data_IF_023064806665
#
_entry.id   IF_023064806665
#
_cell.length_a   1.000
_cell.length_b   1.000
_cell.length_c   1.000
_cell.angle_alpha   90.00
_cell.angle_beta   90.00
_cell.angle_gamma   90.00
#
_symmetry.space_group_name_H-M   'P 1'
#
loop_
_entity.id
_entity.type
_entity.pdbx_description
1 polymer ?
#
# COMPACT_ATOMS: atom_id res chain seq x y z
N UNK A 1 -5.05 22.05 -4.38
CA UNK A 1 -5.22 21.77 -5.74
C UNK A 1 -6.73 20.97 -5.65
N UNK A 2 -7.22 20.22 -5.04
CA UNK A 2 -8.49 19.45 -5.03
C UNK A 2 -9.20 20.64 -4.37
N UNK A 3 -9.21 21.50 -3.70
CA UNK A 3 -10.15 22.33 -3.40
C UNK A 3 -10.36 23.30 -4.76
N UNK A 4 -9.80 23.46 -5.55
CA UNK A 4 -9.36 24.24 -7.14
C UNK A 4 -10.23 23.39 -8.08
N UNK A 5 -9.87 21.95 -8.04
CA UNK A 5 -10.39 21.11 -9.20
C UNK A 5 -11.25 19.36 -8.61
N UNK A 6 -12.15 19.58 -7.51
CA UNK A 6 -12.80 18.81 -6.74
C UNK A 6 -13.02 18.26 -8.12
N UNK A 7 -13.73 18.66 -9.02
CA UNK A 7 -14.19 17.80 -10.19
C UNK A 7 -13.20 16.59 -10.75
N UNK A 8 -12.01 16.67 -10.74
CA UNK A 8 -10.77 16.05 -11.41
C UNK A 8 -9.83 14.75 -10.16
N UNK A 9 -9.64 15.96 -8.97
CA UNK A 9 -8.99 15.27 -8.34
C UNK A 9 -9.22 14.94 -6.69
N UNK A 10 -11.14 14.84 -6.66
CA UNK A 10 -11.28 13.81 -5.22
C UNK A 10 -12.13 12.72 -5.63
N UNK A 11 -12.36 11.80 -5.19
CA UNK A 11 -13.20 10.54 -4.74
C UNK A 11 -14.49 11.21 -4.60
N UNK A 12 -15.67 11.13 -5.89
CA UNK A 12 -16.94 11.15 -5.59
C UNK A 12 -17.48 10.18 -4.34
N UNK A 13 -16.98 8.92 -4.31
CA UNK A 13 -17.21 7.79 -2.72
C UNK A 13 -16.77 8.43 -1.77
N UNK A 14 -15.94 9.12 -1.47
CA UNK A 14 -15.37 9.59 -0.20
C UNK A 14 -15.40 10.83 0.14
N UNK A 15 -16.13 11.79 -0.87
CA UNK A 15 -16.67 13.03 -0.24
C UNK A 15 -17.57 13.18 0.92
N UNK A 16 -18.87 12.39 0.86
CA UNK A 16 -19.80 11.66 2.11
C UNK A 16 -19.23 12.16 3.47
N UNK A 17 -18.17 11.30 3.51
CA UNK A 17 -17.75 10.80 4.67
C UNK A 17 -16.25 12.37 5.21
N UNK A 18 -16.36 13.32 4.70
CA UNK A 18 -15.72 14.58 5.19
C UNK A 18 -16.18 15.67 4.70
N UNK A 19 -16.24 16.86 5.66
CA UNK A 19 -17.27 18.18 5.88
C UNK A 19 -16.06 18.85 4.97
N UNK A 20 -16.56 19.87 4.23
CA UNK A 20 -15.54 21.05 3.44
C UNK A 20 -14.74 22.11 4.78
N UNK A 21 -15.99 21.93 5.64
CA UNK A 21 -15.34 23.01 7.00
C UNK A 21 -13.98 21.95 7.57
N UNK A 22 -14.60 20.85 8.23
CA UNK A 22 -13.47 20.05 8.76
C UNK A 22 -12.10 19.98 7.71
N UNK A 23 -11.61 20.18 6.69
CA UNK A 23 -11.02 19.88 5.33
C UNK A 23 -10.37 21.24 5.03
N UNK A 24 -11.12 22.74 5.75
CA UNK A 24 -10.68 23.92 5.05
C UNK A 24 -9.68 24.07 6.84
N UNK A 25 -10.49 23.67 8.11
CA UNK A 25 -9.63 23.51 9.44
C UNK A 25 -8.37 22.83 9.48
N UNK A 26 -8.72 21.58 8.99
CA UNK A 26 -7.05 21.05 8.51
C UNK A 26 -5.90 21.24 7.82
N UNK A 27 -7.06 22.40 6.77
CA UNK A 27 -5.63 23.00 5.81
C UNK A 27 -5.04 24.19 7.06
N UNK A 28 -5.76 24.96 7.39
CA UNK A 28 -5.30 26.26 8.12
C UNK A 28 -4.33 25.51 9.11
N UNK A 29 -4.71 24.63 10.14
CA UNK A 29 -3.92 23.89 11.28
C UNK A 29 -2.46 23.53 10.32
N UNK A 30 -2.48 22.72 9.89
CA UNK A 30 -1.45 22.21 8.77
C UNK A 30 -0.35 23.34 8.14
N UNK A 31 -0.99 24.56 8.12
CA UNK A 31 -0.52 25.47 7.51
C UNK A 31 0.68 26.43 8.35
N UNK A 32 -0.28 26.65 9.64
CA UNK A 32 0.00 27.56 10.54
C UNK A 32 1.27 26.40 11.30
N UNK A 33 1.24 24.83 11.60
CA UNK A 33 2.14 24.17 11.99
C UNK A 33 3.17 24.06 10.96
N UNK A 34 3.27 24.00 9.69
CA UNK A 34 4.26 24.21 9.12
C UNK A 34 5.51 25.45 8.97
N UNK A 35 4.21 26.57 9.22
CA UNK A 35 5.37 28.03 9.49
C UNK A 35 5.94 28.01 10.57
N UNK A 36 5.03 27.60 12.13
CA UNK A 36 5.59 26.83 13.13
C UNK A 36 6.70 26.46 13.21
N UNK A 37 7.19 25.29 12.67
CA UNK A 37 8.10 24.15 12.68
C UNK A 37 9.39 24.80 11.87
N UNK A 38 9.09 25.36 10.73
CA UNK A 38 9.66 26.01 9.78
C UNK A 38 11.00 27.09 10.34
N UNK A 39 10.08 27.72 11.34
CA UNK A 39 10.61 28.57 12.16
C UNK A 39 11.45 28.26 13.13
N UNK A 40 10.95 26.93 14.07
CA UNK A 40 11.71 26.21 14.93
C UNK A 40 12.77 25.59 14.57
N UNK A 41 12.52 24.96 13.40
CA UNK A 41 13.71 24.05 12.60
C UNK A 41 14.94 25.65 12.38
N UNK A 42 14.50 26.53 11.54
CA UNK A 42 15.38 27.65 11.35
C UNK A 42 15.99 27.96 12.82
N UNK A 43 15.74 28.35 13.79
CA UNK A 43 16.41 28.77 14.93
C UNK A 43 17.53 27.54 15.15
N UNK A 44 16.94 26.17 15.65
CA UNK A 44 17.59 25.36 16.06
C UNK A 44 18.52 24.55 15.47
N UNK A 45 18.45 24.41 13.91
CA UNK A 45 19.49 23.47 12.78
C UNK A 45 20.17 24.14 11.81
N UNK A 46 21.34 24.08 12.23
CA UNK A 46 22.19 24.43 11.66
C UNK A 46 22.33 24.55 9.76
N UNK A 47 21.68 23.32 9.03
CA UNK A 47 21.01 23.66 7.68
C UNK A 47 19.83 24.06 7.95
N UNK A 48 19.39 25.62 7.35
CA UNK A 48 18.34 25.69 6.98
C UNK A 48 16.75 25.28 5.95
N UNK A 49 17.71 24.78 4.95
CA UNK A 49 16.87 24.70 3.87
C UNK A 49 15.76 23.65 3.58
N UNK A 50 15.62 22.39 4.82
CA UNK A 50 14.10 22.00 5.29
C UNK A 50 13.33 22.99 5.59
N UNK A 51 13.85 24.56 6.61
CA UNK A 51 12.59 25.21 7.00
C UNK A 51 12.56 25.59 5.82
N UNK A 52 13.38 26.52 5.11
CA UNK A 52 13.20 27.43 4.02
C UNK A 52 12.15 26.82 3.05
N UNK A 53 12.48 25.29 2.90
CA UNK A 53 11.35 24.75 1.85
C UNK A 53 10.27 24.74 2.82
N UNK A 54 9.75 24.62 3.79
CA UNK A 54 8.55 24.36 4.53
C UNK A 54 8.20 25.72 4.40
N UNK A 55 8.64 26.67 4.67
CA UNK A 55 8.14 27.87 4.49
C UNK A 55 7.86 28.86 3.41
N UNK A 56 8.44 28.26 2.50
CA UNK A 56 7.92 28.80 0.99
C UNK A 56 6.98 27.97 0.25
N UNK A 57 6.86 26.76 0.52
CA UNK A 57 5.86 25.52 0.37
C UNK A 57 3.85 26.83 1.35
N UNK A 58 4.23 27.27 2.60
CA UNK A 58 3.40 27.20 3.09
C UNK A 58 3.25 28.58 2.54
N UNK A 59 3.84 29.61 2.46
CA UNK A 59 3.47 30.81 1.46
C UNK A 59 2.95 30.52 -0.03
N UNK A 60 3.09 29.68 -0.36
CA UNK A 60 2.59 29.29 -2.08
C UNK A 60 1.59 28.73 -1.73
N UNK A 61 1.27 27.66 -0.77
CA UNK A 61 -0.42 27.21 -0.20
C UNK A 61 -1.03 28.39 0.04
N UNK A 62 -0.72 29.36 0.72
CA UNK A 62 -1.64 30.66 1.08
C UNK A 62 -2.19 31.82 0.10
N UNK A 63 -0.81 31.88 -1.06
CA UNK A 63 -0.82 32.45 -1.98
C UNK A 63 -2.09 31.63 -3.04
N UNK A 64 -1.98 30.57 -3.14
CA UNK A 64 -3.17 29.88 -3.91
C UNK A 64 -4.22 29.75 -2.90
N UNK A 65 -4.67 30.50 -2.05
CA UNK A 65 -6.04 30.77 -1.61
C UNK A 65 -6.32 29.93 -0.53
N UNK A 66 -4.95 28.58 -0.04
CA UNK A 66 -5.35 27.94 1.73
C UNK A 66 -7.07 27.35 1.69
N UNK A 67 -7.12 27.52 2.71
CA UNK A 67 -8.23 27.29 3.38
C UNK A 67 -9.54 27.72 2.75
N UNK A 68 -9.39 29.04 2.13
CA UNK A 68 -10.44 30.20 1.67
C UNK A 68 -10.94 29.27 0.14
N UNK A 69 -10.15 28.97 -0.46
CA UNK A 69 -10.71 28.78 -1.94
C UNK A 69 -12.38 28.49 -2.17
N UNK A 70 -12.75 29.05 -2.92
CA UNK A 70 -14.16 28.55 -3.75
C UNK A 70 -14.35 27.00 -4.16
N UNK A 71 -15.13 26.39 -3.73
CA UNK A 71 -15.78 25.12 -4.13
C UNK A 71 -16.87 24.96 -5.00
N UNK A 72 -16.75 25.25 -6.52
CA UNK A 72 -17.64 25.29 -7.23
C UNK A 72 -18.49 23.28 -7.16
N UNK A 73 -19.61 23.45 -6.70
CA UNK A 73 -20.23 22.49 -6.73
C UNK A 73 -20.84 21.74 -8.04
N UNK A 74 -19.41 21.66 -9.01
CA UNK A 74 -19.82 20.34 -10.24
C UNK A 74 -20.15 19.07 -9.69
N UNK A 75 -21.24 18.68 -10.36
CA UNK A 75 -21.80 17.53 -10.30
C UNK A 75 -20.48 16.51 -11.21
N UNK A 76 -19.77 15.24 -10.85
CA UNK A 76 -18.73 14.41 -11.03
C UNK A 76 -19.54 13.71 -11.86
N UNK A 77 -19.67 13.70 -13.30
CA UNK A 77 -19.40 13.10 -14.18
C UNK A 77 -18.95 12.37 -14.70
N UNK A 78 -17.99 11.09 -14.21
CA UNK A 78 -16.30 11.09 -14.59
C UNK A 78 -15.31 9.93 -13.57
N UNK A 79 -14.65 9.24 -14.18
CA UNK A 79 -13.04 8.89 -13.22
C UNK A 79 -12.84 10.06 -12.91
N UNK A 80 -11.95 10.25 -11.83
CA UNK A 80 -11.72 10.49 -10.81
C UNK A 80 -9.99 10.19 -10.23
N UNK A 81 -8.91 11.08 -9.85
CA UNK A 81 -7.35 10.33 -9.64
C UNK A 81 -7.40 10.29 -8.09
N UNK A 82 -8.50 10.73 -7.50
CA UNK A 82 -8.98 10.43 -5.53
C UNK A 82 -7.65 10.93 -5.38
N UNK A 83 -7.20 11.97 -5.23
CA UNK A 83 -5.67 12.77 -4.71
C UNK A 83 -6.03 13.26 -3.02
N UNK A 84 -7.31 13.46 -2.77
CA UNK A 84 -7.58 13.44 -1.71
C UNK A 84 -7.90 12.31 -0.90
N UNK A 85 -7.97 10.82 -1.87
CA UNK A 85 -7.90 10.41 -0.38
C UNK A 85 -6.27 9.70 -0.49
N UNK A 86 -5.87 9.53 -1.64
CA UNK A 86 -4.36 9.27 -1.79
C UNK A 86 -3.49 10.30 -0.63
N UNK A 87 -3.67 11.39 -0.27
CA UNK A 87 -3.11 12.34 0.61
C UNK A 87 -3.39 12.04 2.02
N UNK A 88 -4.98 11.37 2.18
CA UNK A 88 -5.40 10.83 3.18
C UNK A 88 -4.45 9.95 3.92
N UNK A 89 -4.59 8.57 2.65
CA UNK A 89 -4.15 7.45 3.36
C UNK A 89 -2.21 7.80 3.61
N UNK A 90 -1.79 8.39 2.96
CA UNK A 90 -0.16 8.99 2.95
C UNK A 90 0.24 9.29 4.34
N UNK A 91 -1.29 10.08 4.71
CA UNK A 91 -0.80 10.99 6.24
C UNK A 91 -1.40 9.91 7.11
N UNK A 92 -2.06 8.80 7.22
CA UNK A 92 -2.96 8.46 8.44
C UNK A 92 -1.64 7.32 8.27
N UNK A 93 -1.13 6.81 6.97
CA UNK A 93 -0.14 5.63 7.38
C UNK A 93 0.95 6.03 7.95
N UNK A 94 1.65 7.62 7.33
CA UNK A 94 2.62 8.36 7.80
C UNK A 94 2.57 8.74 10.01
N UNK A 95 1.45 9.02 10.10
CA UNK A 95 1.06 9.06 11.22
C UNK A 95 0.87 8.33 12.31
N UNK A 96 0.47 6.90 11.85
CA UNK A 96 0.76 5.49 12.45
C UNK A 96 1.84 4.93 12.16
N UNK A 97 2.53 4.62 11.16
CA UNK A 97 3.81 3.58 11.39
C UNK A 97 5.11 4.46 11.53
N UNK A 98 5.29 5.58 11.29
CA UNK A 98 6.53 6.25 11.60
C UNK A 98 6.73 6.52 13.04
N UNK A 99 5.68 6.53 13.96
CA UNK A 99 5.81 6.57 15.58
C UNK A 99 6.04 5.17 15.95
N UNK A 100 5.50 4.25 15.10
CA UNK A 100 5.87 3.05 15.49
C UNK A 100 7.23 2.30 15.39
N UNK A 101 7.99 2.43 13.87
CA UNK A 101 8.93 1.99 13.78
C UNK A 101 9.96 2.92 14.65
N UNK A 102 10.01 4.27 15.05
CA UNK A 102 10.62 5.02 15.91
C UNK A 102 10.97 4.73 17.19
N UNK A 103 9.84 4.35 17.56
CA UNK A 103 9.63 3.76 18.93
C UNK A 103 9.98 2.48 19.56
N UNK A 104 9.80 1.80 18.82
CA UNK A 104 9.99 -0.23 18.89
C UNK A 104 10.60 -0.32 17.65
N UNK A 105 11.91 -0.07 17.13
CA UNK A 105 12.28 -0.72 15.79
C UNK A 105 12.77 -1.82 15.69
N UNK A 106 12.88 -3.01 15.09
CA UNK A 106 13.67 -4.06 15.18
C UNK A 106 14.75 -4.01 14.76
N UNK A 107 15.14 -2.93 13.69
CA UNK A 107 17.05 -2.35 13.33
C UNK A 107 16.79 -1.13 13.45
N UNK A 108 17.37 -0.32 14.28
CA UNK A 108 17.69 1.16 15.49
C UNK A 108 18.20 1.88 14.54
N UNK A 109 19.46 1.03 13.97
CA UNK A 109 20.16 2.16 13.07
C UNK A 109 19.60 2.56 11.98
N UNK A 110 18.36 1.69 11.38
CA UNK A 110 17.50 2.46 10.32
C UNK A 110 16.78 3.60 9.89
N UNK A 111 17.20 4.55 9.84
CA UNK A 111 16.76 5.92 9.77
C UNK A 111 15.43 5.79 9.10
N UNK A 112 14.22 7.18 9.58
CA UNK A 112 13.32 7.26 8.60
C UNK A 112 13.12 7.25 7.20
N UNK A 113 14.12 7.85 7.00
CA UNK A 113 14.88 8.65 5.37
C UNK A 113 15.96 7.46 5.12
N UNK A 114 15.78 5.99 4.80
CA UNK A 114 16.86 5.40 4.50
C UNK A 114 17.62 5.40 3.17
N UNK A 115 18.21 4.85 2.75
CA UNK A 115 18.53 4.70 1.02
C UNK A 115 17.54 4.34 0.34
N UNK A 116 17.28 4.83 -0.21
CA UNK A 116 15.47 4.09 -1.44
C UNK A 116 14.62 4.89 -1.18
N UNK A 117 14.23 5.65 0.39
CA UNK A 117 12.47 5.85 0.44
C UNK A 117 12.31 7.11 -0.38
N UNK A 118 13.31 7.55 -1.21
CA UNK A 118 12.40 8.70 -2.36
C UNK A 118 12.18 7.81 -3.97
N UNK A 119 12.55 6.34 -3.87
CA UNK A 119 12.17 5.31 -4.91
C UNK A 119 10.88 5.13 -4.24
N UNK A 120 10.88 4.74 -2.93
CA UNK A 120 9.46 3.91 -2.41
C UNK A 120 8.23 5.30 -2.60
N UNK A 121 8.48 6.70 -2.29
CA UNK A 121 7.52 7.74 -2.28
C UNK A 121 6.93 7.68 -4.06
N UNK A 122 7.77 7.42 -4.63
CA UNK A 122 7.40 7.86 -6.16
C UNK A 122 6.40 6.28 -6.30
N UNK A 123 7.18 4.82 -5.77
CA UNK A 123 6.04 3.53 -5.99
C UNK A 123 4.88 3.99 -5.08
N UNK A 124 4.74 4.18 -4.07
CA UNK A 124 3.99 4.84 -3.72
C UNK A 124 2.75 6.03 -4.37
N UNK A 125 3.23 6.67 -4.59
CA UNK A 125 2.27 7.84 -5.83
C UNK A 125 2.26 7.15 -7.29
N UNK A 126 2.67 6.32 -7.68
CA UNK A 126 2.94 5.52 -8.93
C UNK A 126 1.46 4.31 -8.66
N UNK A 127 1.45 3.53 -7.77
CA UNK A 127 0.36 2.48 -7.41
C UNK A 127 -0.83 3.21 -6.63
N UNK A 128 -0.77 4.04 -5.74
CA UNK A 128 -2.22 4.88 -5.26
C UNK A 128 -2.92 5.94 -5.59
N UNK A 129 -1.80 6.75 -6.56
CA UNK A 129 -2.80 7.72 -7.52
C UNK A 129 -3.56 6.99 -8.40
N UNK A 130 -3.17 5.87 -9.57
CA UNK A 130 -3.95 5.30 -10.73
C UNK A 130 -5.12 4.51 -10.02
N UNK A 131 -5.04 4.55 -8.74
CA UNK A 131 -5.85 3.00 -7.85
C UNK A 131 -7.59 3.13 -8.77
N UNK A 132 -7.88 4.07 -8.89
CA UNK A 132 -9.57 4.20 -9.59
C UNK A 132 -9.39 3.49 -10.86
N UNK A 133 -8.22 3.81 -11.97
CA UNK A 133 -7.78 3.18 -13.24
C UNK A 133 -8.09 1.31 -13.34
N UNK A 134 -6.93 1.30 -11.70
CA UNK A 134 -6.82 0.00 -11.96
C UNK A 134 -7.71 -0.76 -11.41
N UNK A 135 -8.40 -0.27 -10.51
CA UNK A 135 -9.77 -0.44 -10.03
C UNK A 135 -10.56 -1.01 -10.85
N UNK A 136 -10.99 -0.16 -11.89
CA UNK A 136 -11.96 -0.25 -13.03
C UNK A 136 -11.60 -1.35 -13.86
N UNK A 137 -10.16 -1.70 -14.17
CA UNK A 137 -9.55 -2.51 -15.27
C UNK A 137 -9.84 -3.89 -14.13
N UNK A 138 -10.28 -4.11 -13.02
CA UNK A 138 -9.64 -5.19 -12.60
C UNK A 138 -11.56 -5.57 -11.88
N UNK A 139 -12.22 -4.67 -11.49
CA UNK A 139 -13.66 -4.46 -11.14
C UNK A 139 -14.53 -4.93 -12.19
N UNK A 140 -14.69 -4.27 -13.40
CA UNK A 140 -15.43 -4.09 -14.33
C UNK A 140 -15.71 -5.52 -14.79
N UNK A 141 -14.71 -6.26 -15.39
CA UNK A 141 -14.49 -7.75 -15.87
C UNK A 141 -14.94 -8.76 -14.45
N UNK A 142 -14.75 -8.23 -12.98
CA UNK A 142 -15.23 -9.22 -12.10
C UNK A 142 -16.97 -8.72 -11.77
N UNK A 143 -17.47 -7.39 -12.25
CA UNK A 143 -18.79 -7.47 -11.89
C UNK A 143 -19.75 -7.89 -13.06
N UNK A 144 -18.89 -8.03 -14.62
CA UNK A 144 -19.63 -8.35 -15.87
C UNK A 144 -19.93 -9.92 -15.32
N UNK A 145 -18.70 -10.73 -15.06
CA UNK A 145 -18.31 -12.49 -14.82
C UNK A 145 -19.76 -12.58 -13.76
N UNK A 146 -19.92 -11.82 -12.40
CA UNK A 146 -20.73 -12.09 -11.50
C UNK A 146 -22.10 -11.99 -12.26
N UNK A 147 -22.52 -10.91 -13.12
CA UNK A 147 -23.38 -11.07 -13.73
C UNK A 147 -23.89 -12.02 -14.58
N UNK A 148 -23.50 -12.70 -15.61
CA UNK A 148 -23.21 -13.98 -16.10
C UNK A 148 -23.54 -15.25 -15.25
N UNK A 149 -22.92 -15.52 -14.36
CA UNK A 149 -22.60 -16.51 -13.46
C UNK A 149 -23.65 -16.65 -12.37
N UNK A 150 -24.75 -15.63 -12.58
CA UNK A 150 -25.53 -15.76 -11.72
C UNK A 150 -25.40 -15.99 -9.77
N UNK A 151 -24.93 -15.47 -9.48
CA UNK A 151 -24.28 -15.34 -8.21
C UNK A 151 -25.07 -14.72 -7.09
N UNK A 152 -26.46 -15.13 -7.45
CA UNK A 152 -27.04 -13.78 -6.21
C UNK A 152 -27.43 -15.05 -5.34
N UNK A 153 -28.08 -16.52 -5.84
CA UNK A 153 -28.29 -17.33 -4.52
C UNK A 153 -26.70 -17.70 -3.21
N UNK A 154 -25.96 -17.50 -3.86
CA UNK A 154 -24.36 -17.86 -3.11
C UNK A 154 -24.51 -16.51 -2.53
N UNK A 155 -24.32 -15.16 -2.85
CA UNK A 155 -25.06 -13.65 -2.52
C UNK A 155 -25.45 -13.80 -1.16
N UNK A 156 -27.10 -14.50 -1.19
CA UNK A 156 -28.07 -14.26 -0.41
C UNK A 156 -27.60 -15.60 0.42
N UNK A 157 -26.93 -16.69 0.45
CA UNK A 157 -26.27 -17.37 1.45
C UNK A 157 -25.80 -16.56 2.55
N UNK A 158 -24.14 -16.31 1.73
CA UNK A 158 -23.40 -15.34 2.48
C UNK A 158 -24.05 -14.28 3.53
N UNK A 159 -25.26 -13.55 2.73
CA UNK A 159 -25.92 -12.49 3.84
C UNK A 159 -26.41 -13.04 4.61
N UNK A 160 -26.80 -14.03 5.37
CA UNK A 160 -27.44 -14.63 6.25
C UNK A 160 -26.33 -14.67 7.36
N UNK A 161 -25.05 -15.04 7.14
CA UNK A 161 -23.74 -15.34 8.15
C UNK A 161 -23.74 -13.90 8.59
N UNK A 162 -23.80 -13.87 9.90
CA UNK A 162 -23.20 -12.67 10.94
C UNK A 162 -22.09 -12.18 10.34
N UNK A 163 -22.16 -10.49 10.25
CA UNK A 163 -21.25 -9.93 9.92
C UNK A 163 -19.79 -10.37 9.73
N UNK A 164 -19.23 -10.10 10.98
CA UNK A 164 -17.77 -10.41 11.49
C UNK A 164 -17.55 -11.71 10.78
N UNK A 165 -17.92 -12.97 10.41
CA UNK A 165 -18.14 -14.39 10.14
C UNK A 165 -17.53 -13.96 8.95
N UNK A 166 -18.70 -13.09 8.19
CA UNK A 166 -18.46 -12.91 6.25
C UNK A 166 -17.08 -12.14 6.34
N UNK A 167 -16.51 -11.17 7.29
CA UNK A 167 -15.22 -10.68 7.12
C UNK A 167 -14.26 -11.46 6.78
N UNK A 168 -14.45 -12.74 8.29
CA UNK A 168 -13.52 -13.51 8.59
C UNK A 168 -13.16 -14.15 7.27
N UNK A 169 -14.15 -14.59 6.64
CA UNK A 169 -14.38 -15.24 5.49
C UNK A 169 -13.47 -15.25 4.09
N UNK A 170 -14.00 -13.55 3.97
CA UNK A 170 -13.65 -12.51 2.60
C UNK A 170 -12.38 -12.64 3.00
N UNK A 171 -11.99 -12.33 4.01
CA UNK A 171 -10.06 -12.29 4.47
C UNK A 171 -9.67 -13.84 4.16
N UNK A 172 -10.46 -14.76 4.61
CA UNK A 172 -9.63 -16.51 4.27
C UNK A 172 -9.73 -16.21 2.56
N UNK A 173 -10.71 -16.23 1.83
CA UNK A 173 -10.97 -15.88 0.48
C UNK A 173 -9.65 -15.71 0.02
N UNK A 174 -9.49 -13.87 0.18
CA UNK A 174 -8.37 -13.38 -0.55
C UNK A 174 -7.56 -13.57 -0.59
N UNK A 175 -7.01 -14.23 0.73
CA UNK A 175 -5.89 -14.52 1.32
C UNK A 175 -4.89 -16.11 0.60
N UNK A 176 -6.86 -16.74 0.63
CA UNK A 176 -6.13 -17.85 -0.50
C UNK A 176 -5.73 -17.33 -1.69
N UNK A 177 -6.62 -16.59 -2.61
CA UNK A 177 -6.56 -15.99 -4.07
C UNK A 177 -5.54 -15.11 -4.23
N UNK A 178 -5.10 -14.85 -3.15
CA UNK A 178 -3.14 -13.76 -3.37
C UNK A 178 -2.34 -14.64 -3.11
N UNK A 179 -2.19 -16.19 -1.94
CA UNK A 179 -0.96 -16.82 -2.31
C UNK A 179 -1.21 -17.64 -3.32
N UNK A 180 -1.96 -18.33 -4.29
CA UNK A 180 -1.73 -18.80 -5.06
C UNK A 180 -0.93 -17.52 -6.31
N UNK A 181 -1.76 -16.47 -6.28
CA UNK A 181 -1.30 -15.86 -7.53
C UNK A 181 0.41 -15.14 -6.97
N UNK A 182 0.28 -15.21 -5.48
CA UNK A 182 1.89 -14.67 -5.46
C UNK A 182 2.53 -15.86 -5.33
N UNK A 183 2.52 -16.65 -5.28
CA UNK A 183 3.16 -17.94 -5.66
C UNK A 183 3.24 -18.08 -7.38
N UNK A 184 2.59 -17.98 -7.86
CA UNK A 184 2.82 -17.90 -9.75
C UNK A 184 3.55 -16.75 -9.57
N UNK A 185 3.98 -15.16 -9.05
CA UNK A 185 4.49 -14.31 -9.42
C UNK A 185 6.19 -14.71 -9.01
N UNK A 186 6.20 -15.31 -8.03
CA UNK A 186 7.60 -16.27 -7.61
C UNK A 186 8.03 -17.34 -9.13
N UNK A 187 7.17 -18.39 -9.07
CA UNK A 187 7.56 -19.75 -10.08
C UNK A 187 7.32 -19.62 -11.52
N UNK A 188 6.31 -18.33 -12.02
CA UNK A 188 6.65 -18.22 -13.16
C UNK A 188 7.93 -17.14 -13.94
N UNK A 189 9.06 -17.73 -14.18
CA UNK A 189 9.59 -16.33 -14.86
C UNK A 189 9.34 -15.02 -15.39
N UNK A 190 8.70 -15.21 -16.39
CA UNK A 190 7.56 -14.16 -17.05
C UNK A 190 7.14 -13.26 -16.13
N UNK A 191 6.61 -13.50 -14.80
CA UNK A 191 5.93 -12.72 -13.62
C UNK A 191 6.80 -12.26 -12.58
N UNK A 192 7.44 -13.38 -12.28
CA UNK A 192 8.45 -13.09 -11.58
C UNK A 192 9.62 -11.57 -11.72
N UNK A 193 9.72 -11.38 -13.04
CA UNK A 193 10.14 -10.03 -13.71
C UNK A 193 9.96 -8.78 -12.79
N UNK A 194 8.15 -8.65 -12.79
CA UNK A 194 7.54 -7.27 -12.20
C UNK A 194 7.55 -7.53 -11.00
N UNK A 195 7.50 -8.38 -10.51
CA UNK A 195 7.33 -9.31 -8.46
C UNK A 195 8.89 -8.80 -7.93
N UNK A 196 9.85 -8.79 -9.39
CA UNK A 196 11.70 -8.59 -8.62
C UNK A 196 11.46 -7.26 -8.14
N UNK A 197 10.57 -6.08 -8.53
CA UNK A 197 10.60 -4.89 -8.60
C UNK A 197 10.47 -4.62 -6.44
N UNK A 198 9.36 -5.65 -6.39
CA UNK A 198 9.34 -5.83 -5.03
C UNK A 198 10.15 -5.90 -3.94
N UNK A 199 10.62 -7.02 -4.32
CA UNK A 199 11.78 -7.84 -3.70
C UNK A 199 13.21 -6.90 -3.47
N UNK A 200 12.89 -5.34 -4.55
CA UNK A 200 14.50 -5.21 -4.86
C UNK A 200 14.90 -4.28 -3.17
N UNK A 201 14.23 -3.96 -2.29
CA UNK A 201 14.31 -3.58 -1.41
C UNK A 201 15.32 -3.90 -0.73
N UNK A 202 16.52 -3.42 -0.18
CA UNK A 202 17.30 -3.81 0.84
C UNK A 202 17.37 -3.68 2.22
N UNK A 203 15.94 -2.36 2.70
CA UNK A 203 15.68 -2.24 4.18
C UNK A 203 13.96 -2.31 3.48
N UNK A 204 13.17 -2.97 4.70
CA UNK A 204 11.97 -2.98 4.83
C UNK A 204 11.65 -1.57 5.73
N UNK A 205 10.40 -1.16 5.08
CA UNK A 205 9.61 0.40 6.49
C UNK A 205 8.18 0.05 5.67
N UNK A 206 7.32 0.82 6.47
CA UNK A 206 6.16 0.90 6.16
C UNK A 206 5.93 1.32 4.53
N UNK A 207 6.62 2.41 4.21
CA UNK A 207 6.84 2.76 2.86
C UNK A 207 6.94 1.99 1.53
N UNK A 208 8.13 0.79 2.12
CA UNK A 208 8.49 -0.39 1.28
C UNK A 208 7.81 -1.19 0.75
N UNK A 209 6.33 -1.02 0.97
CA UNK A 209 5.59 -2.12 1.01
C UNK A 209 5.04 -1.69 -0.07
N UNK A 210 4.91 -0.65 -0.17
CA UNK A 210 4.41 -0.25 -1.95
C UNK A 210 5.51 -0.20 -3.41
N UNK A 211 6.48 -0.28 -3.17
CA UNK A 211 7.42 -0.61 -4.23
C UNK A 211 7.08 -2.01 -5.03
N UNK A 212 5.77 -1.54 -5.81
CA UNK A 212 5.49 -2.92 -7.28
C UNK A 212 5.18 -1.91 -8.17
N UNK A 213 5.66 -3.37 -9.20
CA UNK A 213 5.42 -2.75 -10.58
C UNK A 213 3.72 -2.92 -10.67
N UNK A 214 3.19 -2.11 -11.55
CA UNK A 214 1.97 -1.88 -11.60
C UNK A 214 0.97 -3.36 -12.50
N UNK A 215 1.78 -3.70 -13.30
CA UNK A 215 1.14 -5.24 -13.61
C UNK A 215 0.92 -6.09 -12.64
N UNK A 216 2.03 -6.67 -11.70
CA UNK A 216 2.22 -7.09 -10.17
C UNK A 216 1.24 -6.70 -9.58
N UNK A 217 0.98 -5.51 -8.85
CA UNK A 217 -0.43 -4.69 -8.62
C UNK A 217 -1.72 -4.84 -9.10
N UNK A 218 -2.21 -5.33 -10.62
CA UNK A 218 -2.99 -5.30 -11.20
C UNK A 218 -3.46 -6.69 -10.89
N UNK A 219 -2.47 -7.64 -11.27
CA UNK A 219 -2.48 -9.22 -11.25
C UNK A 219 -3.21 -9.28 -9.91
N UNK A 220 -2.04 -9.00 -8.38
CA UNK A 220 -2.39 -9.45 -7.11
C UNK A 220 -4.23 -8.83 -6.82
N UNK A 221 -4.72 -7.61 -7.37
CA UNK A 221 -5.74 -6.88 -7.07
C UNK A 221 -6.59 -7.84 -8.33
N UNK A 222 -6.66 -8.15 -9.16
CA UNK A 222 -7.61 -9.00 -10.01
C UNK A 222 -7.88 -10.13 -9.18
N UNK A 223 -6.94 -10.79 -8.70
CA UNK A 223 -6.99 -12.37 -8.68
C UNK A 223 -7.47 -12.39 -6.83
N UNK A 224 -7.07 -11.25 -6.03
CA UNK A 224 -8.15 -10.89 -4.85
C UNK A 224 -9.48 -10.97 -4.72
N UNK A 225 -10.16 -9.53 -6.07
CA UNK A 225 -11.42 -9.22 -5.92
C UNK A 225 -12.27 -9.99 -6.73
N UNK A 226 -11.92 -10.83 -7.46
CA UNK A 226 -12.76 -11.67 -8.43
C UNK A 226 -13.23 -12.52 -7.68
N UNK A 227 -12.79 -13.06 -6.58
CA UNK A 227 -13.69 -14.19 -5.92
C UNK A 227 -14.46 -13.23 -4.80
N UNK A 228 -13.82 -12.59 -4.17
CA UNK A 228 -14.81 -11.69 -2.98
C UNK A 228 -15.77 -11.24 -3.63
N UNK A 229 -16.10 -10.65 -5.12
CA UNK A 229 -17.30 -10.11 -5.85
C UNK A 229 -18.37 -11.14 -5.57
N UNK A 230 -17.47 -12.30 -6.01
CA UNK A 230 -18.89 -13.56 -6.75
C UNK A 230 -19.70 -13.82 -5.56
N UNK A 231 -19.34 -13.78 -3.78
CA UNK A 231 -19.70 -13.78 -2.54
C UNK A 231 -20.55 -12.42 -1.55
N UNK A 232 -19.24 -11.64 -1.53
CA UNK A 232 -19.84 -10.68 -0.70
C UNK A 232 -19.95 -9.22 -1.21
N UNK A 233 -20.53 -8.84 -0.07
CA UNK A 233 -21.45 -7.01 -0.07
C UNK A 233 -20.24 -6.24 -0.31
N UNK A 234 -20.54 -5.74 -1.17
CA UNK A 234 -19.30 -4.03 -1.90
C UNK A 234 -18.97 -3.76 -0.41
N UNK A 235 -20.03 -3.31 0.48
CA UNK A 235 -19.70 -2.60 1.44
C UNK A 235 -18.71 -3.64 2.83
N UNK A 236 -18.80 -4.97 2.52
CA UNK A 236 -17.65 -6.24 3.20
C UNK A 236 -16.42 -5.73 2.47
N UNK A 237 -16.39 -5.61 1.26
CA UNK A 237 -15.45 -5.63 0.22
C UNK A 237 -14.49 -4.59 0.33
N UNK A 238 -15.31 -3.17 0.70
CA UNK A 238 -14.41 -1.90 1.28
C UNK A 238 -13.62 -1.73 2.19
N UNK A 239 -14.56 -2.63 3.39
CA UNK A 239 -14.00 -2.99 4.76
C UNK A 239 -12.60 -3.90 4.61
N UNK A 240 -12.57 -4.87 3.62
CA UNK A 240 -11.21 -5.36 3.80
C UNK A 240 -10.35 -5.13 3.03
N UNK A 241 -10.59 -4.07 1.40
CA UNK A 241 -9.92 -3.48 1.14
C UNK A 241 -8.45 -2.40 2.11
N UNK A 242 -9.96 -1.53 3.19
CA UNK A 242 -9.09 -1.01 4.31
C UNK A 242 -7.87 -2.22 4.94
N UNK A 243 -8.92 -3.28 5.64
CA UNK A 243 -7.85 -3.94 6.32
C UNK A 243 -6.62 -4.45 5.91
N UNK A 244 -7.04 -4.76 4.66
CA UNK A 244 -5.75 -5.64 3.83
C UNK A 244 -4.52 -4.18 3.30
N UNK A 245 -5.00 -3.09 3.39
CA UNK A 245 -3.93 -1.96 2.99
C UNK A 245 -3.59 -1.56 4.92
N UNK A 246 -3.59 -1.90 5.25
CA UNK A 246 -2.89 -1.26 6.71
C UNK A 246 -2.02 -2.69 7.11
N UNK A 247 -2.91 -3.92 6.88
CA UNK A 247 -1.82 -5.12 7.10
C UNK A 247 -0.86 -4.83 6.15
N UNK A 248 -0.73 -4.98 5.14
CA UNK A 248 0.25 -5.31 4.10
C UNK A 248 1.22 -3.96 4.28
N UNK A 249 0.92 -3.22 4.87
CA UNK A 249 1.64 -1.85 5.42
C UNK A 249 2.58 -2.33 6.66
N UNK A 250 1.87 -2.70 7.31
CA UNK A 250 2.43 -3.30 8.49
C UNK A 250 3.39 -4.54 8.88
N UNK A 251 2.98 -5.46 7.69
CA UNK A 251 4.17 -6.98 7.87
C UNK A 251 4.86 -6.17 7.08
N UNK A 252 5.34 -5.02 6.11
CA UNK A 252 6.65 -4.51 5.70
C UNK A 252 6.93 -3.77 6.78
N UNK A 253 6.79 -3.36 7.96
CA UNK A 253 7.28 -2.45 8.83
C UNK A 253 8.42 -2.57 9.63
N UNK A 254 9.84 -1.86 9.92
CA UNK A 254 10.45 -2.21 10.52
C UNK A 254 9.98 -1.88 12.11
N UNK A 255 9.39 -2.70 12.54
CA UNK A 255 8.81 -2.92 13.86
C UNK A 255 8.79 -4.29 14.64
N UNK A 256 9.56 -4.15 15.71
CA UNK A 256 8.71 -5.81 16.64
C UNK A 256 8.55 -5.24 17.59
N UNK A 257 7.08 -6.21 17.50
CA UNK A 257 5.87 -6.13 18.34
C UNK A 257 6.54 -7.37 19.31
N UNK A 258 6.24 -7.25 20.64
CA UNK A 258 6.68 -7.94 21.41
C UNK A 258 4.93 -9.25 21.55
N UNK A 259 4.49 -9.56 20.80
CA UNK A 259 3.25 -10.47 20.42
C UNK A 259 3.05 -11.66 19.65
N UNK A 260 4.18 -12.32 20.07
CA UNK A 260 5.20 -13.99 20.01
C UNK A 260 3.98 -14.76 19.94
N UNK A 261 2.52 -14.82 19.99
CA UNK A 261 1.70 -15.81 20.38
C UNK A 261 0.80 -15.49 19.15
N UNK A 262 0.74 -14.22 18.57
CA UNK A 262 -0.21 -13.46 17.58
C UNK A 262 0.71 -14.50 16.29
N UNK A 263 2.02 -14.25 15.87
CA UNK A 263 2.30 -14.61 14.98
C UNK A 263 2.36 -16.44 14.44
N UNK A 264 1.48 -16.87 15.45
CA UNK A 264 0.73 -18.58 15.15
C UNK A 264 -0.30 -18.41 14.12
N UNK A 265 -1.12 -17.25 14.14
CA UNK A 265 -3.22 -17.01 13.33
C UNK A 265 -2.40 -15.95 12.48
N UNK A 266 -1.70 -14.83 12.70
CA UNK A 266 -1.37 -13.72 11.83
C UNK A 266 0.01 -13.52 11.48
N UNK A 267 0.06 -13.47 9.80
CA UNK A 267 1.27 -12.57 9.58
C UNK A 267 1.64 -11.45 9.98
N UNK A 268 3.01 -11.64 10.69
CA UNK A 268 3.35 -10.49 11.16
C UNK A 268 4.78 -10.08 10.92
N UNK A 269 5.28 -8.50 11.06
CA UNK A 269 6.33 -7.96 10.21
C UNK A 269 7.51 -9.32 10.04
N UNK A 270 8.13 -9.92 10.83
CA UNK A 270 9.17 -10.79 11.00
C UNK A 270 8.91 -11.85 10.19
N UNK A 271 7.74 -12.31 10.10
CA UNK A 271 7.43 -13.47 8.89
C UNK A 271 7.55 -13.09 7.73
N UNK A 272 7.08 -11.79 7.57
CA UNK A 272 6.83 -11.17 6.04
C UNK A 272 8.31 -11.08 5.97
N UNK A 273 8.92 -10.46 6.56
CA UNK A 273 10.42 -10.01 6.40
C UNK A 273 11.18 -11.37 5.71
N UNK A 274 11.02 -12.47 6.29
CA UNK A 274 11.39 -13.95 5.77
C UNK A 274 11.27 -13.89 4.57
N UNK A 275 10.29 -13.67 3.94
CA UNK A 275 9.90 -14.00 2.46
C UNK A 275 10.61 -12.63 1.70
N UNK A 276 11.30 -11.69 2.12
CA UNK A 276 11.57 -10.31 1.03
C UNK A 276 13.29 -10.92 1.93
N UNK A 277 13.71 -11.83 2.35
CA UNK A 277 15.22 -12.20 2.20
C UNK A 277 15.77 -12.50 1.33
N UNK A 278 17.15 -12.26 0.88
CA UNK A 278 18.12 -12.82 0.01
C UNK A 278 18.58 -14.10 0.43
N UNK A 279 18.13 -14.72 1.65
CA UNK A 279 18.72 -15.88 2.39
C UNK A 279 18.55 -16.96 1.61
N UNK A 280 19.25 -18.10 1.14
CA UNK A 280 18.73 -18.97 0.38
C UNK A 280 17.92 -20.12 1.33
N UNK A 281 17.51 -20.50 2.45
CA UNK A 281 16.68 -21.02 2.88
C UNK A 281 15.18 -20.32 2.96
N UNK A 282 15.26 -19.60 2.64
CA UNK A 282 13.86 -18.58 2.62
C UNK A 282 13.36 -18.14 1.12
N UNK A 283 14.25 -18.26 0.39
CA UNK A 283 13.53 -18.15 -1.35
C UNK A 283 12.33 -19.01 -1.30
N UNK A 284 11.62 -18.61 -1.98
CA UNK A 284 10.10 -19.33 -2.28
C UNK A 284 9.48 -20.04 -1.15
N UNK A 285 9.28 -19.02 0.07
CA UNK A 285 8.50 -19.06 1.26
C UNK A 285 7.89 -17.99 1.66
N UNK A 286 6.59 -18.85 2.44
CA UNK A 286 6.05 -17.36 2.90
C UNK A 286 4.96 -16.28 2.04
N UNK A 287 4.32 -16.92 1.39
CA UNK A 287 3.31 -16.62 0.49
C UNK A 287 2.29 -16.10 0.55
N UNK A 288 1.47 -16.10 1.82
CA UNK A 288 0.44 -16.15 2.52
C UNK A 288 0.56 -14.45 3.14
N UNK A 289 -0.77 -13.79 3.41
CA UNK A 289 -0.78 -12.05 3.26
C UNK A 289 -0.87 -11.77 5.14
N UNK A 290 -2.20 -12.84 4.91
CA UNK A 290 -2.80 -12.98 6.10
C UNK A 290 -2.48 -13.68 7.45
N UNK A 291 -2.59 -15.51 6.98
CA UNK A 291 -2.75 -16.65 7.63
C UNK A 291 -1.85 -17.08 7.53
N UNK A 292 -0.43 -17.71 8.74
CA UNK A 292 0.54 -18.37 8.36
C UNK A 292 -0.19 -19.60 8.11
N UNK A 293 -1.25 -20.62 8.50
CA UNK A 293 -1.25 -21.58 8.43
C UNK A 293 -1.63 -21.91 6.87
N UNK A 294 -2.12 -21.19 5.71
CA UNK A 294 -1.80 -20.99 4.38
C UNK A 294 -0.52 -21.97 3.94
N UNK A 295 0.23 -21.27 4.33
CA UNK A 295 1.90 -21.68 4.08
C UNK A 295 2.07 -23.28 5.02
N UNK A 296 1.64 -23.32 5.71
CA UNK A 296 1.95 -24.54 6.26
C UNK A 296 1.16 -25.79 5.42
N UNK A 297 0.05 -25.29 5.58
CA UNK A 297 -0.89 -26.09 4.55
C UNK A 297 -0.34 -26.92 2.98
N UNK A 298 0.21 -25.30 2.58
CA UNK A 298 0.98 -26.08 1.74
C UNK A 298 2.47 -26.16 1.10
N UNK A 299 2.98 -26.16 2.26
CA UNK A 299 4.62 -26.53 2.57
C UNK A 299 5.67 -25.56 2.71
N UNK A 300 5.13 -24.11 2.40
CA UNK A 300 6.05 -23.21 2.27
C UNK A 300 6.37 -22.37 2.88
N UNK A 301 5.96 -22.80 4.26
CA UNK A 301 5.76 -22.11 5.29
C UNK A 301 7.16 -22.39 5.71
N UNK A 302 8.02 -21.28 6.50
CA UNK A 302 9.45 -20.70 6.48
C UNK A 302 9.51 -20.07 7.90
N UNK A 303 9.11 -20.09 9.13
CA UNK A 303 9.91 -18.94 9.97
C UNK A 303 10.57 -19.22 11.61
N UNK A 304 11.83 -18.69 11.18
CA UNK A 304 12.88 -19.13 12.56
C UNK A 304 12.13 -18.36 13.37
N UNK A 305 13.31 -18.37 14.76
CA UNK A 305 12.93 -17.57 15.37
C UNK A 305 13.86 -15.88 15.50
N UNK A 306 15.03 -16.07 14.56
CA UNK A 306 15.73 -14.77 14.41
C UNK A 306 14.80 -13.94 13.24
N UNK A 307 15.49 -12.62 13.10
CA UNK A 307 14.98 -11.63 12.40
C UNK A 307 16.07 -12.11 11.03
N UNK A 308 15.39 -11.95 9.80
CA UNK A 308 16.38 -11.97 8.57
C UNK A 308 17.77 -10.83 8.78
N UNK A 309 18.78 -11.20 7.96
CA UNK A 309 19.92 -10.47 8.30
C UNK A 309 20.03 -9.49 6.68
N UNK A 310 20.16 -10.29 5.72
CA UNK A 310 19.70 -9.33 4.29
C UNK A 310 18.32 -9.52 3.26
N UNK A 311 18.37 -8.34 2.87
CA UNK A 311 17.02 -8.41 2.04
C UNK A 311 17.65 -7.84 0.94
N UNK A 312 16.01 -8.16 -0.18
CA UNK A 312 16.58 -7.64 -1.64
C UNK A 312 16.67 -8.97 -2.81
N UNK A 313 17.15 -9.02 -3.43
CA UNK A 313 17.27 -10.17 -4.60
C UNK A 313 18.38 -10.49 -4.54
N UNK A 314 18.27 -12.12 -4.38
CA UNK A 314 19.36 -12.76 -4.35
C UNK A 314 20.17 -13.78 -5.86
N UNK A 315 21.54 -12.67 -5.77
CA UNK A 315 22.19 -13.11 -7.24
C UNK A 315 21.53 -12.03 -8.29
N UNK A 316 20.48 -11.22 -8.17
CA UNK A 316 20.20 -10.58 -9.41
C UNK A 316 20.49 -8.78 -9.09
N UNK A 317 20.33 -8.57 -10.12
CA UNK A 317 20.30 -6.65 -10.30
C UNK A 317 19.26 -6.28 -11.28
N UNK A 318 18.62 -5.52 -10.51
CA UNK A 318 17.54 -4.87 -11.55
C UNK A 318 18.05 -3.67 -11.69
N UNK A 319 17.12 -2.66 -12.26
CA UNK A 319 17.62 -1.11 -12.36
C UNK A 319 17.66 -0.51 -11.14
N UNK A 320 18.46 0.56 -11.01
CA UNK A 320 18.66 1.13 -9.76
C UNK A 320 17.37 2.20 -9.61
N UNK A 321 16.55 2.76 -10.87
CA UNK A 321 15.73 3.32 -10.65
C UNK A 321 14.48 2.95 -11.18
N UNK A 322 13.37 4.30 -10.76
CA UNK A 322 12.16 4.17 -10.97
C UNK A 322 11.44 3.27 -12.81
N UNK A 323 12.10 4.30 -13.62
CA UNK A 323 11.85 4.26 -14.89
C UNK A 323 12.26 2.41 -15.48
N UNK A 324 13.89 2.44 -14.93
CA UNK A 324 13.91 1.02 -15.59
C UNK A 324 13.52 0.19 -14.76
N UNK A 325 13.19 0.16 -13.62
CA UNK A 325 12.46 -0.69 -12.63
C UNK A 325 10.74 -1.21 -13.49
N UNK A 326 10.03 0.23 -14.05
CA UNK A 326 8.91 0.35 -15.36
C UNK A 326 9.09 -0.43 -16.41
N UNK A 327 10.24 -0.37 -16.90
CA UNK A 327 10.56 -0.82 -18.24
C UNK A 327 11.03 -2.04 -18.36
N UNK A 328 12.50 -2.62 -17.44
CA UNK A 328 12.48 -3.74 -17.87
C UNK A 328 12.37 -4.87 -17.81
N UNK A 329 11.07 -5.10 -16.97
CA UNK A 329 10.28 -6.38 -17.06
C UNK A 329 9.57 -6.92 -18.36
N UNK A 330 9.39 -5.95 -19.02
CA UNK A 330 9.08 -6.06 -20.23
C UNK A 330 10.02 -6.54 -21.47
N UNK A 331 10.96 -6.15 -21.47
CA UNK A 331 12.46 -6.22 -22.56
C UNK A 331 12.77 -7.30 -22.04
N UNK A 332 12.76 -7.80 -20.71
CA UNK A 332 13.76 -8.83 -20.31
C UNK A 332 15.00 -7.90 -20.08
N UNK A 333 16.19 -8.89 -19.10
CA UNK A 333 17.52 -8.15 -19.46
C UNK A 333 18.07 -8.25 -20.75
N UNK A 334 18.73 -7.59 -21.00
CA UNK A 334 20.00 -7.76 -21.65
C UNK A 334 20.93 -8.14 -20.91
N UNK A 335 21.55 -9.73 -21.87
CA UNK A 335 22.62 -10.11 -21.15
C UNK A 335 23.89 -9.27 -21.60
N UNK A 336 24.36 -8.95 -20.25
CA UNK A 336 25.72 -8.33 -20.46
C UNK A 336 26.41 -9.19 -20.82
N UNK A 337 27.44 -8.68 -21.99
CA UNK A 337 28.35 -10.02 -22.78
C UNK A 337 29.31 -10.58 -21.51
#
# INVERSE_FOLDING_TARGET
MCLHFPQFLTSAEFRPFYSLHAIRLLIQFVIVAAVAFAVISSLLRKKKTLALTGMLLAIAATAWGGSSVRVNGSQLNGMTIGMDWFLLDLLLMALIYVPLERLWPQYPEQGTFRKGWTQDVVYFMSTHLPIQILSFLVLLPATQATRYLGVSALQQLIARIPWLLQFFLAVVVADVAEYFIHLALHKVPFLWRFHAVHHSSKALDWIAGSRSHFVDDTLVRGFILAPLMLGFSQSLILAYLIFVTIHATWTHCNFSPNAKWLEKFLVMPRYHHWHHTSQKESIDRNFAIHFPWIDKLFGTYYFPEEWPENYGLAGEEISPNFLGQTIEPFIGKKKTP
#
